data_IF_243460132100
#
_entry.id   IF_243460132100
#
_cell.length_a   1.000
_cell.length_b   1.000
_cell.length_c   1.000
_cell.angle_alpha   90.00
_cell.angle_beta   90.00
_cell.angle_gamma   90.00
#
_symmetry.space_group_name_H-M   'P 1'
#
loop_
_entity.id
_entity.type
_entity.pdbx_description
1 polymer ?
#
# COMPACT_ATOMS: atom_id res chain seq x y z
N UNK A 1 15.92 -5.08 -5.67
CA UNK A 1 15.51 -5.99 -4.35
C UNK A 1 14.29 -5.79 -3.31
N UNK A 2 13.24 -6.66 -3.21
CA UNK A 2 12.32 -6.10 -2.77
C UNK A 2 12.30 -5.27 -1.18
N UNK A 3 11.88 -3.80 -1.38
CA UNK A 3 11.71 -3.31 -0.05
C UNK A 3 10.78 -3.15 0.77
N UNK A 4 10.84 -3.34 2.18
CA UNK A 4 9.96 -3.52 2.97
C UNK A 4 9.55 -2.63 3.67
N UNK A 5 8.47 -1.81 4.40
CA UNK A 5 7.92 -0.11 4.42
C UNK A 5 7.68 -0.99 5.32
N UNK A 6 7.57 -0.24 7.10
CA UNK A 6 6.37 -0.59 8.29
C UNK A 6 6.41 1.14 8.33
N UNK A 7 4.47 1.22 8.03
CA UNK A 7 3.96 2.25 7.97
C UNK A 7 2.99 2.15 8.89
N UNK A 8 2.31 3.44 10.07
CA UNK A 8 0.97 3.65 10.79
C UNK A 8 -0.03 3.95 9.73
N UNK A 9 -1.08 3.56 9.24
CA UNK A 9 -1.91 3.72 8.73
C UNK A 9 -3.68 4.46 9.34
N UNK A 10 -3.62 5.73 9.12
CA UNK A 10 -4.80 6.59 9.84
C UNK A 10 -6.35 5.68 8.54
N UNK A 11 -7.20 5.39 9.33
CA UNK A 11 -7.84 4.97 8.47
C UNK A 11 -9.39 5.50 9.74
N UNK A 12 -10.42 6.48 8.90
CA UNK A 12 -10.92 7.12 9.53
C UNK A 12 -10.49 7.68 11.18
N UNK A 13 -11.37 7.44 12.21
CA UNK A 13 -10.41 7.80 13.10
C UNK A 13 -10.18 7.11 14.18
N UNK A 14 -9.57 5.96 13.58
CA UNK A 14 -8.57 4.85 13.83
C UNK A 14 -7.07 4.55 13.51
N UNK A 15 -6.01 4.02 14.19
CA UNK A 15 -5.04 3.83 13.58
C UNK A 15 -4.73 2.13 13.13
N UNK A 16 -4.38 1.68 12.27
CA UNK A 16 -4.06 0.60 12.27
C UNK A 16 -2.28 0.63 12.74
N UNK A 17 -1.73 -0.29 13.40
CA UNK A 17 -0.48 0.13 13.79
C UNK A 17 0.70 -0.64 12.99
N UNK A 18 1.57 -0.41 12.91
CA UNK A 18 2.72 -1.55 12.08
C UNK A 18 2.45 -2.22 11.18
N UNK A 19 1.78 -1.28 9.69
CA UNK A 19 1.26 -1.87 8.56
C UNK A 19 2.58 -2.06 7.62
N UNK A 20 3.11 -3.40 7.61
CA UNK A 20 3.62 -3.68 6.33
C UNK A 20 3.51 -3.86 4.66
N UNK A 21 4.14 -3.43 3.70
CA UNK A 21 4.19 -2.96 2.82
C UNK A 21 5.44 -3.45 2.01
N UNK A 22 5.31 -3.96 0.92
CA UNK A 22 6.76 -4.54 0.20
C UNK A 22 6.40 -3.95 -1.41
N UNK A 23 7.92 -3.54 -1.58
CA UNK A 23 7.97 -2.37 -3.31
C UNK A 23 8.56 -3.45 -4.57
N UNK A 24 8.73 -3.84 -5.32
CA UNK A 24 9.97 -4.12 -5.90
C UNK A 24 9.92 -5.61 -6.34
N UNK A 25 8.84 -6.34 -6.20
CA UNK A 25 8.54 -7.99 -6.75
C UNK A 25 7.53 -7.90 -7.85
N UNK A 26 8.31 -7.07 -8.91
CA UNK A 26 7.84 -6.59 -9.96
C UNK A 26 7.16 -8.41 -11.27
N UNK A 27 7.97 -9.40 -11.15
CA UNK A 27 7.75 -10.19 -11.47
C UNK A 27 6.40 -11.30 -10.73
N UNK A 28 5.73 -10.73 -9.99
CA UNK A 28 5.11 -11.84 -9.04
C UNK A 28 3.99 -10.85 -9.73
N UNK A 29 3.31 -9.70 -10.17
CA UNK A 29 2.15 -8.94 -10.40
C UNK A 29 2.02 -9.64 -11.62
N UNK A 30 0.62 -9.38 -11.69
CA UNK A 30 -0.22 -9.61 -13.35
C UNK A 30 -0.06 -8.41 -14.46
N UNK A 31 0.34 -8.53 -15.26
CA UNK A 31 0.65 -7.27 -16.18
C UNK A 31 -0.58 -6.85 -16.36
N UNK A 32 -1.52 -7.81 -16.47
CA UNK A 32 -2.96 -6.73 -16.89
C UNK A 32 -3.38 -5.84 -16.12
N UNK A 33 -2.59 -5.69 -14.62
CA UNK A 33 -2.95 -4.98 -13.77
C UNK A 33 -2.00 -3.47 -13.62
N UNK A 34 -1.15 -3.16 -14.20
CA UNK A 34 0.05 -2.23 -14.49
C UNK A 34 -0.40 -0.54 -13.94
N UNK A 35 -1.84 -0.75 -14.38
CA UNK A 35 -2.66 0.21 -14.77
C UNK A 35 -3.28 0.66 -13.72
N UNK A 36 -3.45 -0.44 -12.87
CA UNK A 36 -4.05 0.10 -11.17
C UNK A 36 -3.48 0.73 -10.34
N UNK A 37 -4.31 1.59 -9.67
CA UNK A 37 -3.57 1.90 -8.39
C UNK A 37 -3.09 0.79 -7.39
N UNK A 38 -2.05 1.00 -6.72
CA UNK A 38 -1.60 0.20 -6.04
C UNK A 38 -0.57 -0.93 -6.65
N UNK A 39 -0.44 -0.83 -7.97
CA UNK A 39 0.47 -1.78 -8.44
C UNK A 39 2.25 -1.63 -8.15
N UNK A 40 2.61 -2.33 -8.50
CA UNK A 40 3.62 -2.61 -7.46
C UNK A 40 4.23 -2.95 -6.40
N UNK A 41 3.18 -2.86 -5.51
CA UNK A 41 2.63 -2.76 -4.11
C UNK A 41 2.56 -4.06 -3.48
N UNK A 42 2.58 -4.38 -2.38
CA UNK A 42 2.00 -5.73 -1.52
C UNK A 42 1.68 -4.92 -0.15
N UNK A 43 0.74 -5.48 0.28
CA UNK A 43 -0.02 -5.03 2.15
C UNK A 43 -0.01 -6.25 2.71
N UNK A 44 0.33 -6.57 3.67
CA UNK A 44 -0.31 -7.53 4.66
C UNK A 44 -1.76 -7.60 4.64
N UNK A 45 -2.41 -9.36 4.56
CA UNK A 45 -3.26 -9.48 4.28
C UNK A 45 -4.08 -8.89 6.12
N UNK A 46 -3.67 -9.03 7.06
CA UNK A 46 -4.09 -8.72 8.60
C UNK A 46 -4.58 -7.06 8.59
N UNK A 47 -3.73 -6.26 8.01
CA UNK A 47 -4.04 -5.16 7.82
C UNK A 47 -5.19 -4.76 6.92
N UNK A 48 -6.00 -5.81 5.85
CA UNK A 48 -6.59 -5.52 5.13
C UNK A 48 -7.62 -5.94 5.69
N UNK A 49 -7.72 -6.94 6.38
CA UNK A 49 -8.47 -7.56 7.05
C UNK A 49 -9.67 -6.18 8.08
N UNK A 50 -8.56 -5.70 8.93
CA UNK A 50 -8.66 -4.32 9.66
C UNK A 50 -9.26 -3.66 9.21
N UNK A 51 -8.85 -3.19 8.10
CA UNK A 51 -9.90 -1.90 7.20
C UNK A 51 -11.18 -2.27 6.65
N UNK A 52 -11.44 -3.81 6.69
CA UNK A 52 -12.71 -4.49 6.11
C UNK A 52 -13.67 -4.20 7.11
N UNK A 53 -12.92 -4.45 8.63
CA UNK A 53 -14.04 -4.66 10.15
C UNK A 53 -14.11 -3.39 10.15
N UNK A 54 -13.15 -2.45 9.75
CA UNK A 54 -13.53 -0.91 10.25
C UNK A 54 -14.78 -0.21 9.44
N UNK A 55 -14.56 -0.74 8.08
CA UNK A 55 -15.74 -0.29 7.21
C UNK A 55 -17.22 -1.09 7.50
N UNK A 56 -17.17 -1.72 8.04
CA UNK A 56 -18.10 -2.74 8.42
C UNK A 56 -18.93 -2.55 9.64
N UNK A 57 -17.98 -1.84 10.38
CA UNK A 57 -18.67 -1.50 11.34
C UNK A 57 -19.28 0.27 11.35
N UNK A 58 -19.30 0.62 10.16
CA UNK A 58 -19.27 1.97 9.46
C UNK A 58 -18.38 2.83 10.45
N UNK A 59 -16.70 2.63 10.78
CA UNK A 59 -16.05 3.51 11.50
C UNK A 59 -14.89 4.25 10.29
N UNK A 60 -15.00 3.86 9.20
CA UNK A 60 -14.33 3.88 7.76
C UNK A 60 -15.48 3.98 6.81
N UNK A 61 -15.20 4.67 6.10
CA UNK A 61 -16.04 4.79 4.45
C UNK A 61 -14.83 4.03 3.54
N UNK A 62 -14.94 3.22 2.59
CA UNK A 62 -14.48 2.44 1.95
C UNK A 62 -14.11 3.60 0.61
N UNK A 63 -14.24 4.30 -0.07
CA UNK A 63 -13.59 5.05 -0.72
C UNK A 63 -13.00 5.93 -0.42
N UNK A 64 -12.63 6.27 0.99
CA UNK A 64 -11.11 7.27 1.45
C UNK A 64 -10.57 6.00 2.06
N UNK A 65 -10.85 4.69 2.25
CA UNK A 65 -9.66 3.51 2.57
C UNK A 65 -9.05 3.44 1.03
N UNK A 66 -9.97 3.32 0.32
CA UNK A 66 -9.15 3.12 -1.31
C UNK A 66 -8.36 4.60 -1.40
N UNK A 67 -8.42 5.61 -1.15
CA UNK A 67 -7.94 6.65 -1.73
C UNK A 67 -6.80 6.73 -0.73
N UNK A 68 -7.18 6.38 0.59
CA UNK A 68 -5.26 5.90 1.59
C UNK A 68 -4.42 4.60 0.67
N UNK A 69 -5.01 4.17 0.25
CA UNK A 69 -4.00 2.92 -0.25
C UNK A 69 -3.65 3.18 -1.26
N UNK A 70 -4.50 3.95 -2.01
CA UNK A 70 -3.97 4.28 -3.33
C UNK A 70 -2.45 5.57 -3.33
N UNK A 71 -2.42 6.65 -2.36
CA UNK A 71 -2.01 7.31 -1.70
C UNK A 71 -0.90 6.41 -1.72
N UNK A 72 -0.72 5.44 -0.48
CA UNK A 72 0.49 4.96 0.17
C UNK A 72 1.31 4.38 -1.00
N UNK A 73 0.34 3.77 -1.41
CA UNK A 73 0.99 2.83 -2.71
C UNK A 73 1.82 3.62 -3.67
N UNK A 74 1.24 4.79 -4.07
CA UNK A 74 2.50 6.28 -5.01
C UNK A 74 3.20 6.60 -4.21
N UNK A 75 2.98 6.76 -2.79
CA UNK A 75 4.56 7.11 -2.19
C UNK A 75 4.98 6.55 -2.21
N UNK A 76 5.07 5.14 -1.69
CA UNK A 76 6.31 4.10 -1.74
C UNK A 76 6.56 3.51 -3.07
N UNK A 77 5.99 3.86 -4.41
CA UNK A 77 6.64 3.41 -5.66
C UNK A 77 7.31 5.07 -6.48
N UNK A 78 6.80 5.93 -5.72
CA UNK A 78 7.58 7.43 -6.05
C UNK A 78 8.39 7.35 -5.18
N UNK A 79 9.21 7.04 -3.93
CA UNK A 79 9.90 6.96 -2.89
C UNK A 79 11.52 5.86 -3.60
N UNK A 80 10.77 4.53 -4.21
CA UNK A 80 11.60 3.51 -4.76
C UNK A 80 11.97 3.75 -6.56
N UNK A 81 11.05 4.36 -7.02
CA UNK A 81 11.23 4.45 -8.51
C UNK A 81 12.38 5.42 -8.76
N UNK A 82 12.54 6.07 -7.66
CA UNK A 82 13.88 7.31 -8.14
C UNK A 82 14.82 6.35 -8.42
N UNK A 83 15.58 6.84 -9.20
CA UNK A 83 16.55 6.21 -9.82
C UNK A 83 17.73 5.75 -8.54
N UNK A 84 17.86 4.76 -8.19
CA UNK A 84 19.37 4.21 -7.69
C UNK A 84 19.92 5.43 -8.89
N UNK A 85 20.84 6.28 -8.17
CA UNK A 85 21.69 7.41 -9.38
C UNK A 85 22.82 6.18 -10.10
N UNK A 86 22.89 6.23 -11.78
CA UNK A 86 23.53 5.93 -12.61
C UNK A 86 24.93 6.55 -11.90
N UNK A 87 25.73 6.08 -10.76
CA UNK A 87 27.04 6.27 -10.57
C UNK A 87 27.74 4.95 -10.57
N UNK A 88 27.83 3.99 -11.35
CA UNK A 88 28.63 3.21 -11.57
C UNK A 88 29.30 2.81 -13.10
#
# INVERSE_FOLDING_TARGET
MPIDVTTDLAVGEQTITGVRWSWGTFAAYPREREEADGWGTQIETAAVIEMFDLIADGRADARDVRRLLAQMSATICEEHERPIDEDY
#
